data_IF_062821666097
#
_entry.id   IF_062821666097
#
_cell.length_a   1.000
_cell.length_b   1.000
_cell.length_c   1.000
_cell.angle_alpha   90.00
_cell.angle_beta   90.00
_cell.angle_gamma   90.00
#
_symmetry.space_group_name_H-M   'P 1'
#
loop_
_entity.id
_entity.type
_entity.pdbx_description
1 polymer ?
#
# COMPACT_ATOMS: atom_id res chain seq x y z
N UNK A 1 20.19 -70.10 -9.03
CA UNK A 1 21.10 -69.05 -8.14
C UNK A 1 20.92 -67.79 -7.56
N UNK A 2 20.04 -67.82 -6.64
CA UNK A 2 20.81 -67.45 -5.75
C UNK A 2 21.18 -65.87 -5.33
N UNK A 3 20.57 -65.21 -4.97
CA UNK A 3 20.49 -65.31 -3.49
C UNK A 3 19.83 -63.95 -2.76
N UNK A 4 19.08 -63.94 -2.09
CA UNK A 4 18.18 -62.31 -1.71
C UNK A 4 19.17 -62.29 -0.24
N UNK A 5 18.96 -61.40 0.68
CA UNK A 5 19.85 -59.94 1.70
C UNK A 5 20.51 -60.75 2.80
N UNK A 6 21.05 -59.89 3.76
CA UNK A 6 20.33 -59.91 4.84
C UNK A 6 20.33 -58.48 5.43
N UNK A 7 20.08 -58.16 6.50
CA UNK A 7 19.78 -57.50 7.51
C UNK A 7 20.68 -56.89 8.18
N UNK A 8 20.30 -55.56 9.08
CA UNK A 8 19.88 -55.35 9.68
C UNK A 8 20.62 -54.22 11.40
N UNK A 9 20.22 -53.14 11.65
CA UNK A 9 20.26 -52.73 12.89
C UNK A 9 20.23 -51.36 13.29
N UNK A 10 19.36 -50.57 13.68
CA UNK A 10 19.30 -49.35 15.06
C UNK A 10 20.42 -48.51 15.37
N UNK A 11 20.64 -46.98 15.20
CA UNK A 11 20.92 -46.58 16.00
C UNK A 11 20.03 -45.11 16.00
N UNK A 12 19.53 -44.64 17.47
CA UNK A 12 18.77 -43.36 17.51
C UNK A 12 19.96 -42.45 17.87
N UNK A 13 20.32 -41.37 17.57
CA UNK A 13 19.26 -39.73 18.09
C UNK A 13 19.99 -38.96 17.74
N UNK A 14 19.56 -37.74 17.90
CA UNK A 14 19.68 -36.18 18.07
C UNK A 14 19.47 -35.31 16.46
N UNK A 15 18.65 -34.56 16.65
CA UNK A 15 18.48 -32.75 16.93
C UNK A 15 19.40 -32.41 15.43
N UNK A 16 18.21 -31.91 14.33
CA UNK A 16 18.01 -30.60 13.32
C UNK A 16 16.91 -30.16 13.10
N UNK A 17 15.72 -29.45 13.50
CA UNK A 17 14.65 -29.56 13.49
C UNK A 17 15.12 -28.29 12.45
N UNK A 18 14.23 -28.02 11.76
CA UNK A 18 14.51 -26.85 10.25
C UNK A 18 13.18 -26.07 10.55
N UNK A 19 13.28 -24.98 10.82
CA UNK A 19 12.45 -24.08 10.89
C UNK A 19 11.39 -23.92 9.46
N UNK A 20 10.10 -24.17 9.20
CA UNK A 20 9.26 -23.79 8.30
C UNK A 20 8.51 -23.46 9.07
N UNK A 21 8.56 -21.95 8.90
CA UNK A 21 7.35 -20.80 9.21
C UNK A 21 6.19 -20.88 7.89
N UNK A 22 5.16 -21.96 8.19
CA UNK A 22 3.79 -22.09 7.59
C UNK A 22 3.15 -21.14 8.67
N UNK A 23 2.50 -19.63 7.46
CA UNK A 23 1.28 -18.95 7.79
C UNK A 23 0.35 -19.48 7.80
N UNK A 24 -0.03 -19.77 9.15
CA UNK A 24 -1.51 -20.64 9.40
C UNK A 24 -2.66 -19.57 9.59
N UNK A 25 -3.22 -18.43 9.60
CA UNK A 25 -4.36 -17.68 10.36
C UNK A 25 -5.75 -18.18 9.72
N UNK A 26 -5.97 -19.33 10.87
CA UNK A 26 -7.23 -20.06 11.08
C UNK A 26 -7.14 -20.22 12.54
N UNK A 27 -8.08 -19.74 13.10
CA UNK A 27 -8.68 -19.98 14.52
C UNK A 27 -9.52 -18.94 15.39
N UNK A 28 -10.75 -19.06 15.10
CA UNK A 28 -11.31 -17.82 15.96
C UNK A 28 -12.99 -18.52 16.20
N UNK A 29 -13.16 -19.55 16.39
CA UNK A 29 -14.60 -20.06 17.40
C UNK A 29 -14.43 -21.23 18.36
N UNK A 30 -14.41 -20.72 19.61
CA UNK A 30 -15.47 -21.48 20.62
C UNK A 30 -15.17 -20.88 22.06
N UNK A 31 -16.21 -20.63 22.33
CA UNK A 31 -16.65 -21.23 24.18
C UNK A 31 -16.14 -20.63 24.92
N UNK A 32 -16.88 -19.34 25.39
CA UNK A 32 -17.57 -19.54 27.11
C UNK A 32 -16.66 -18.90 28.43
N UNK A 33 -17.56 -17.72 29.41
CA UNK A 33 -17.05 -17.17 30.54
C UNK A 33 -18.11 -18.40 31.64
N UNK A 34 -17.94 -17.49 32.56
CA UNK A 34 -16.68 -16.86 33.86
C UNK A 34 -16.78 -17.79 35.09
N UNK A 35 -15.90 -17.39 36.60
CA UNK A 35 -15.96 -17.03 37.60
C UNK A 35 -14.84 -16.97 38.49
N UNK A 36 -14.90 -15.57 39.18
CA UNK A 36 -14.24 -14.43 39.71
C UNK A 36 -12.89 -15.44 40.62
N UNK A 37 -12.34 -14.73 41.13
CA UNK A 37 -11.93 -13.96 42.37
C UNK A 37 -10.39 -13.03 42.40
N UNK A 38 -10.86 -11.93 43.14
CA UNK A 38 -10.04 -11.26 44.05
C UNK A 38 -8.11 -11.07 43.53
N UNK A 39 -8.64 -9.55 42.87
CA UNK A 39 -7.81 -8.79 44.31
C UNK A 39 -6.24 -9.24 45.20
N UNK A 40 -5.10 -8.77 44.02
CA UNK A 40 -4.03 -8.29 45.38
C UNK A 40 -3.37 -7.11 44.70
N UNK A 41 -3.35 -6.18 45.45
CA UNK A 41 -3.10 -5.19 45.50
C UNK A 41 -1.10 -4.98 46.20
N UNK A 42 -0.22 -4.36 45.06
CA UNK A 42 0.60 -3.83 45.94
C UNK A 42 1.39 -2.56 45.57
N UNK A 43 1.26 -1.73 46.58
CA UNK A 43 2.40 -0.65 46.54
C UNK A 43 3.65 -1.12 46.56
N UNK A 44 4.62 -0.54 46.79
CA UNK A 44 5.78 0.11 47.48
C UNK A 44 6.99 0.88 46.01
N UNK A 45 7.24 2.24 46.23
CA UNK A 45 7.78 3.05 47.25
C UNK A 45 9.35 3.00 47.01
N UNK A 46 9.73 3.79 46.33
CA UNK A 46 11.35 4.42 46.10
C UNK A 46 12.00 4.41 47.27
N UNK A 47 13.44 4.07 47.37
CA UNK A 47 13.94 5.01 47.09
C UNK A 47 15.26 5.10 46.12
N UNK A 48 16.06 6.23 45.54
CA UNK A 48 16.94 7.02 46.69
C UNK A 48 18.31 7.26 46.10
N UNK A 49 18.98 8.14 46.32
CA UNK A 49 19.69 8.40 44.51
C UNK A 49 21.52 8.49 45.44
N UNK A 50 22.51 8.70 44.69
CA UNK A 50 23.58 9.36 44.79
C UNK A 50 24.23 9.96 43.69
N UNK A 51 24.71 10.68 43.38
CA UNK A 51 25.94 11.56 42.77
C UNK A 51 26.73 10.41 42.27
N UNK A 52 27.77 11.18 41.11
CA UNK A 52 29.08 11.60 41.54
C UNK A 52 29.65 12.06 40.14
N UNK A 53 30.26 12.76 39.58
CA UNK A 53 31.51 13.74 38.99
C UNK A 53 31.74 13.46 37.49
N UNK A 54 31.45 14.66 36.74
CA UNK A 54 32.19 15.10 35.63
C UNK A 54 33.83 15.24 35.42
N UNK A 55 34.44 14.47 34.51
CA UNK A 55 35.54 14.81 33.91
C UNK A 55 35.96 15.27 32.31
N UNK A 56 36.18 16.60 32.36
CA UNK A 56 36.42 17.32 30.97
C UNK A 56 37.86 17.04 30.73
N UNK A 57 38.35 16.78 29.11
CA UNK A 57 39.66 17.10 29.30
C UNK A 57 39.20 17.47 27.50
N UNK A 58 40.48 18.70 27.49
CA UNK A 58 40.39 19.30 26.29
C UNK A 58 41.95 18.97 25.74
N UNK A 59 42.40 19.30 24.38
CA UNK A 59 43.15 19.92 24.47
C UNK A 59 43.45 20.88 22.74
N UNK A 60 43.59 21.78 23.29
CA UNK A 60 43.94 23.17 22.67
C UNK A 60 45.64 23.11 22.47
N UNK A 61 46.21 22.72 21.24
CA UNK A 61 47.42 24.13 20.83
C UNK A 61 47.65 24.31 19.06
N UNK A 62 47.88 25.55 18.88
CA UNK A 62 48.11 26.62 18.11
C UNK A 62 49.28 25.79 17.24
N UNK A 63 49.77 26.12 15.91
CA UNK A 63 50.77 26.22 15.39
C UNK A 63 50.39 26.96 13.91
N UNK A 64 51.71 27.84 13.53
CA UNK A 64 51.41 29.10 12.54
C UNK A 64 51.85 28.86 11.10
N UNK A 65 52.18 29.79 10.31
CA UNK A 65 52.08 29.43 8.93
C UNK A 65 53.76 29.76 8.12
N UNK A 66 54.07 29.13 7.41
CA UNK A 66 54.88 29.67 6.24
C UNK A 66 54.27 29.63 4.85
N UNK A 67 54.22 30.74 4.21
CA UNK A 67 54.33 30.94 2.59
C UNK A 67 55.26 30.37 2.05
N UNK A 68 55.35 30.61 1.06
CA UNK A 68 56.12 29.95 -0.37
C UNK A 68 55.19 30.14 -1.86
N UNK A 69 55.70 30.98 -2.39
CA UNK A 69 55.15 31.62 -3.26
C UNK A 69 55.52 30.52 -4.77
N UNK A 70 55.25 30.07 -5.30
CA UNK A 70 55.58 29.60 -6.67
C UNK A 70 54.40 30.08 -7.70
N UNK A 71 54.54 30.55 -8.67
CA UNK A 71 52.94 30.83 -9.80
C UNK A 71 53.34 29.82 -10.62
N UNK A 72 52.23 28.91 -10.95
CA UNK A 72 52.03 28.14 -12.42
C UNK A 72 50.92 28.73 -12.75
N UNK A 73 50.77 29.13 -14.30
CA UNK A 73 49.88 29.79 -15.09
C UNK A 73 49.35 28.57 -15.15
N UNK A 74 48.02 28.37 -15.23
CA UNK A 74 47.35 26.94 -15.63
C UNK A 74 45.74 27.73 -16.41
N UNK A 75 45.35 27.81 -17.24
CA UNK A 75 44.35 28.90 -18.14
C UNK A 75 43.26 27.72 -17.68
N UNK A 76 42.10 28.49 -16.50
CA UNK A 76 41.20 27.97 -16.19
C UNK A 76 39.91 28.13 -17.47
N UNK A 77 39.47 27.24 -17.92
CA UNK A 77 38.50 27.44 -18.31
C UNK A 77 37.04 27.35 -17.80
N UNK A 78 36.08 28.23 -17.88
CA UNK A 78 35.12 28.32 -16.95
C UNK A 78 33.69 27.80 -17.52
N UNK A 79 34.14 26.26 -17.41
CA UNK A 79 32.24 25.98 -17.43
C UNK A 79 31.55 26.52 -16.27
N UNK A 80 30.47 26.98 -16.80
CA UNK A 80 29.58 27.27 -15.48
C UNK A 80 28.41 26.52 -15.46
N UNK A 81 28.90 25.64 -14.85
CA UNK A 81 28.29 24.10 -14.23
C UNK A 81 27.15 25.46 -13.06
N UNK A 82 26.03 26.02 -13.66
CA UNK A 82 24.57 26.34 -13.33
C UNK A 82 23.96 25.13 -12.05
N UNK A 83 24.78 25.12 -11.17
CA UNK A 83 23.09 24.88 -9.99
C UNK A 83 22.49 25.37 -9.83
N UNK A 84 21.50 24.74 -10.85
CA UNK A 84 19.84 24.44 -10.39
C UNK A 84 19.62 24.46 -8.93
N UNK A 85 19.71 25.39 -8.28
CA UNK A 85 19.02 25.41 -6.68
C UNK A 85 17.31 25.67 -6.79
N UNK A 86 16.47 24.39 -7.16
CA UNK A 86 15.41 24.78 -7.34
C UNK A 86 14.61 25.28 -6.21
N UNK A 87 14.75 26.36 -6.30
CA UNK A 87 13.48 27.12 -5.10
C UNK A 87 12.17 26.85 -5.19
N UNK A 88 11.89 26.22 -4.29
CA UNK A 88 10.81 25.74 -3.59
C UNK A 88 9.60 26.88 -4.12
N UNK A 89 9.29 27.12 -4.93
CA UNK A 89 8.40 27.76 -5.14
C UNK A 89 6.69 27.23 -4.88
N UNK A 90 5.74 27.16 -3.96
CA UNK A 90 4.83 26.56 -3.76
C UNK A 90 4.00 27.14 -4.49
N UNK A 91 4.58 26.87 -5.93
CA UNK A 91 3.39 26.66 -7.27
C UNK A 91 2.01 25.93 -6.80
N UNK A 92 1.14 26.86 -6.78
CA UNK A 92 -0.54 25.46 -6.75
C UNK A 92 -0.39 24.89 -8.09
N UNK A 93 -0.49 23.66 -7.51
CA UNK A 93 -0.23 22.48 -8.57
C UNK A 93 -1.94 23.29 -10.05
N UNK A 94 -1.23 22.71 -11.35
CA UNK A 94 -2.10 23.46 -12.28
C UNK A 94 -3.27 22.92 -12.47
N UNK A 95 -4.70 23.40 -12.35
CA UNK A 95 -5.93 22.57 -12.36
C UNK A 95 -6.63 23.07 -13.69
N UNK A 96 -7.33 22.40 -14.24
CA UNK A 96 -8.34 22.87 -14.69
C UNK A 96 -9.32 24.50 -14.80
N UNK A 97 -9.56 24.68 -13.84
CA UNK A 97 -10.04 25.93 -12.94
C UNK A 97 -9.01 26.97 -13.31
N UNK A 98 -7.61 26.75 -13.14
CA UNK A 98 -6.91 27.39 -13.31
C UNK A 98 -6.28 27.99 -14.63
N UNK A 99 -7.25 27.33 -15.79
CA UNK A 99 -6.64 27.46 -17.22
C UNK A 99 -5.85 26.06 -17.96
N UNK A 100 -5.10 25.20 -17.00
CA UNK A 100 -4.40 24.35 -17.04
C UNK A 100 -4.86 22.86 -18.60
N UNK A 101 -3.62 23.38 -19.66
CA UNK A 101 -4.31 21.88 -20.34
C UNK A 101 -4.21 20.50 -19.58
N UNK A 102 -4.67 19.43 -19.81
CA UNK A 102 -4.76 17.91 -19.60
C UNK A 102 -2.95 17.59 -19.40
N UNK A 103 -2.41 18.17 -20.43
CA UNK A 103 -1.53 18.01 -20.83
C UNK A 103 -0.51 18.61 -20.11
N UNK A 104 -0.64 19.67 -19.41
CA UNK A 104 0.12 20.47 -18.46
C UNK A 104 -0.13 20.03 -17.12
N UNK A 105 -1.44 19.37 -16.74
CA UNK A 105 -1.52 18.52 -15.11
C UNK A 105 -0.94 17.81 -15.23
N UNK A 106 -0.72 16.28 -16.44
CA UNK A 106 -0.13 15.41 -16.38
C UNK A 106 0.69 15.70 -16.24
N UNK A 107 1.86 16.82 -16.98
CA UNK A 107 3.11 16.91 -16.84
C UNK A 107 3.62 17.32 -15.36
N UNK A 108 2.71 17.89 -14.72
CA UNK A 108 2.74 18.52 -13.30
C UNK A 108 2.73 16.68 -12.76
N UNK A 109 1.87 15.86 -12.28
CA UNK A 109 1.30 14.61 -11.60
C UNK A 109 2.76 14.17 -11.84
N UNK A 110 3.09 14.25 -13.38
CA UNK A 110 4.49 13.22 -13.27
C UNK A 110 5.62 13.69 -13.02
N UNK A 111 5.78 14.79 -12.27
CA UNK A 111 6.77 15.89 -11.73
C UNK A 111 6.61 15.54 -10.25
N UNK A 112 5.64 14.78 -9.96
CA UNK A 112 5.04 15.07 -8.41
C UNK A 112 6.07 13.87 -7.85
N UNK A 113 6.93 14.64 -6.07
CA UNK A 113 7.62 14.08 -5.44
C UNK A 113 6.49 13.17 -4.61
N UNK A 114 7.12 11.97 -4.07
CA UNK A 114 6.09 11.14 -3.22
C UNK A 114 5.86 12.15 -1.95
N UNK A 115 4.49 11.75 -1.44
CA UNK A 115 4.27 12.84 -0.17
C UNK A 115 5.56 12.34 1.12
N UNK A 116 5.51 13.91 1.56
CA UNK A 116 6.42 13.77 2.85
C UNK A 116 5.84 13.81 3.94
N UNK A 117 4.25 13.58 3.87
CA UNK A 117 3.38 13.58 5.00
C UNK A 117 2.13 12.87 5.01
N UNK A 118 1.60 12.03 6.08
CA UNK A 118 0.29 11.46 6.01
C UNK A 118 -1.04 12.57 5.30
N UNK A 119 -0.68 13.74 5.91
CA UNK A 119 -1.69 14.84 5.58
C UNK A 119 -1.71 15.23 3.86
N UNK A 120 -0.28 15.49 3.70
CA UNK A 120 0.30 15.52 1.90
C UNK A 120 -0.64 14.19 1.48
N UNK A 121 -0.05 12.89 1.87
CA UNK A 121 -0.58 11.51 1.30
C UNK A 121 -2.43 11.99 0.79
N UNK A 122 -3.11 11.96 1.90
CA UNK A 122 -4.57 11.80 2.42
C UNK A 122 -5.04 13.06 1.03
N UNK A 123 -4.28 14.82 0.59
CA UNK A 123 -4.86 15.56 0.34
C UNK A 123 -4.48 14.75 -1.53
N UNK A 124 -3.21 14.52 -1.71
CA UNK A 124 -3.51 13.68 -3.11
C UNK A 124 -4.20 12.68 -3.72
N UNK A 125 -4.22 11.72 -2.62
CA UNK A 125 -4.94 10.79 -3.12
C UNK A 125 -6.77 11.14 -3.32
N UNK A 126 -7.56 12.33 -2.83
CA UNK A 126 -8.57 13.01 -2.72
C UNK A 126 -8.20 13.59 -4.62
N UNK A 127 -7.60 14.36 -4.37
CA UNK A 127 -7.43 15.30 -5.57
C UNK A 127 -7.43 13.99 -7.08
N UNK A 128 -6.45 13.43 -6.87
CA UNK A 128 -6.29 11.90 -7.71
C UNK A 128 -7.74 11.24 -8.20
N UNK A 129 -8.48 10.90 -6.99
CA UNK A 129 -9.23 10.51 -7.22
C UNK A 129 -10.67 11.33 -7.91
N UNK A 130 -10.53 12.67 -7.51
CA UNK A 130 -11.74 13.63 -8.11
C UNK A 130 -11.27 13.86 -9.75
N UNK A 131 -10.11 13.90 -10.08
CA UNK A 131 -9.66 13.95 -11.31
C UNK A 131 -10.16 12.92 -12.08
N UNK A 132 -9.73 11.40 -11.74
CA UNK A 132 -10.69 10.22 -12.30
C UNK A 132 -11.61 9.89 -12.30
N UNK A 133 -12.86 10.80 -11.52
CA UNK A 133 -13.58 10.25 -11.14
C UNK A 133 -14.52 11.28 -12.63
N UNK A 134 -13.96 12.74 -12.92
CA UNK A 134 -14.44 13.79 -13.80
C UNK A 134 -13.71 12.87 -14.87
N UNK A 135 -12.80 12.10 -15.18
CA UNK A 135 -12.98 11.56 -16.08
C UNK A 135 -13.46 10.09 -16.89
N UNK A 136 -14.49 9.81 -16.03
CA UNK A 136 -15.40 9.36 -16.33
C UNK A 136 -15.18 7.43 -15.50
N UNK A 137 -14.22 7.34 -14.91
CA UNK A 137 -13.80 6.22 -14.00
C UNK A 137 -14.59 6.05 -12.51
N UNK A 138 -15.16 4.60 -12.81
CA UNK A 138 -16.11 4.48 -11.56
C UNK A 138 -15.65 3.30 -10.84
N UNK A 139 -14.30 2.07 -11.06
CA UNK A 139 -13.72 1.52 -10.60
C UNK A 139 -12.36 2.20 -9.63
N UNK A 140 -11.78 2.74 -8.74
CA UNK A 140 -10.36 3.30 -8.44
C UNK A 140 -10.09 2.59 -7.07
N UNK A 141 -8.37 2.44 -7.53
CA UNK A 141 -7.60 1.75 -6.17
C UNK A 141 -6.94 2.94 -5.79
N UNK A 142 -6.93 3.10 -4.56
CA UNK A 142 -5.91 3.83 -3.42
C UNK A 142 -5.42 2.64 -3.00
N UNK A 143 -4.21 3.07 -2.80
CA UNK A 143 -3.22 2.24 -2.25
C UNK A 143 -1.61 2.60 -1.49
N UNK A 144 -1.85 3.00 -0.08
CA UNK A 144 -0.98 3.29 0.05
C UNK A 144 -0.78 3.26 1.72
N UNK A 145 0.87 3.03 2.30
CA UNK A 145 0.62 2.60 3.62
C UNK A 145 0.14 3.04 4.62
N UNK A 146 -0.89 2.38 5.81
CA UNK A 146 -1.77 3.15 6.46
C UNK A 146 -1.16 3.55 7.64
N UNK A 147 0.09 3.21 7.96
CA UNK A 147 0.65 3.87 9.34
C UNK A 147 2.61 3.68 8.76
N UNK A 148 2.93 4.50 9.24
CA UNK A 148 4.27 4.81 8.80
C UNK A 148 5.52 3.27 8.90
N UNK A 149 6.38 3.41 7.92
CA UNK A 149 6.97 1.88 7.48
C UNK A 149 7.99 1.38 9.20
N UNK A 150 8.15 2.11 9.62
CA UNK A 150 8.97 2.02 11.42
C UNK A 150 7.70 1.68 12.04
N UNK A 151 6.55 1.89 11.96
CA UNK A 151 4.98 1.47 13.16
C UNK A 151 4.99 0.24 12.44
N UNK A 152 4.94 -0.20 11.38
CA UNK A 152 4.31 -1.09 10.67
C UNK A 152 5.24 -2.46 11.24
N UNK A 153 6.44 -2.44 11.23
CA UNK A 153 7.42 -3.30 11.38
C UNK A 153 7.74 -3.59 12.71
N UNK A 154 7.10 -2.98 13.64
CA UNK A 154 6.66 -3.47 15.18
C UNK A 154 6.06 -4.86 15.69
N UNK A 155 6.70 -5.22 16.21
CA UNK A 155 5.73 -6.51 16.75
C UNK A 155 4.40 -6.76 17.30
N UNK A 156 4.08 -5.26 18.17
CA UNK A 156 3.24 -5.07 18.92
C UNK A 156 2.07 -4.38 18.09
N UNK A 157 2.14 -4.19 16.54
CA UNK A 157 1.02 -3.68 15.50
C UNK A 157 0.36 -5.09 15.33
N UNK A 158 -0.91 -4.89 15.44
CA UNK A 158 -1.54 -5.99 15.43
C UNK A 158 -2.64 -5.57 13.92
N UNK A 159 -3.33 -6.70 13.26
CA UNK A 159 -4.31 -6.29 12.45
C UNK A 159 -5.39 -5.07 12.18
N UNK A 160 -5.64 -5.12 13.78
CA UNK A 160 -6.83 -4.28 14.16
C UNK A 160 -6.46 -2.73 13.84
N UNK A 161 -5.37 -2.44 14.32
CA UNK A 161 -4.62 -1.33 15.41
C UNK A 161 -4.34 -1.11 13.02
N UNK A 162 -3.69 -1.94 12.29
CA UNK A 162 -3.89 -1.40 11.17
C UNK A 162 -5.35 -1.35 10.27
N UNK A 163 -5.87 -1.80 10.85
CA UNK A 163 -7.44 -2.18 10.33
C UNK A 163 -8.15 -0.70 10.38
N UNK A 164 -7.89 -0.30 12.09
CA UNK A 164 -8.07 0.95 12.32
C UNK A 164 -7.66 2.16 11.82
N UNK A 165 -5.97 2.27 11.72
CA UNK A 165 -5.99 3.25 10.64
C UNK A 165 -6.23 3.49 9.17
N UNK A 166 -6.67 2.27 8.82
CA UNK A 166 -7.11 2.61 7.52
C UNK A 166 -8.59 3.16 7.11
N UNK A 167 -9.41 2.59 8.20
CA UNK A 167 -10.67 3.09 8.37
C UNK A 167 -10.70 4.66 8.73
N UNK A 168 -10.15 5.01 9.63
CA UNK A 168 -9.82 6.51 9.62
C UNK A 168 -9.20 7.50 8.69
N UNK A 169 -8.05 6.68 7.58
CA UNK A 169 -8.23 7.27 6.56
C UNK A 169 -9.20 7.72 5.18
N UNK A 170 -9.82 6.23 5.53
CA UNK A 170 -11.02 6.04 4.34
C UNK A 170 -12.10 7.17 4.55
N UNK A 171 -12.49 6.97 6.13
CA UNK A 171 -13.88 8.48 6.76
C UNK A 171 -13.02 9.64 6.60
N UNK A 172 -11.50 10.12 6.54
CA UNK A 172 -11.22 11.30 6.36
C UNK A 172 -11.21 11.27 4.95
N UNK A 173 -11.14 10.43 3.76
CA UNK A 173 -11.21 10.23 2.44
C UNK A 173 -12.61 10.95 1.99
N UNK A 174 -13.72 9.96 2.59
CA UNK A 174 -15.12 10.20 2.00
C UNK A 174 -15.35 11.42 2.52
N UNK A 175 -15.40 11.94 3.75
CA UNK A 175 -15.23 13.34 4.45
C UNK A 175 -14.87 14.47 3.29
N UNK A 176 -13.91 13.98 2.72
CA UNK A 176 -13.18 14.91 1.61
C UNK A 176 -14.19 15.20 0.13
N UNK A 177 -15.17 13.77 0.25
CA UNK A 177 -15.72 14.31 -0.76
C UNK A 177 -17.58 14.16 -0.61
N UNK A 178 -17.65 14.59 0.55
CA UNK A 178 -19.11 14.87 1.18
C UNK A 178 -19.46 15.97 1.37
N UNK A 179 -18.23 16.49 1.97
CA UNK A 179 -18.13 17.82 2.48
C UNK A 179 -18.42 19.11 0.97
N UNK A 180 -17.78 18.29 -0.07
CA UNK A 180 -17.75 19.16 -1.21
C UNK A 180 -19.29 19.06 -1.96
N UNK A 181 -20.08 18.45 -1.50
CA UNK A 181 -21.83 18.74 -1.47
C UNK A 181 -22.49 20.00 -1.30
N UNK A 182 -22.02 20.55 -0.16
CA UNK A 182 -22.75 21.69 0.87
C UNK A 182 -21.96 23.18 0.48
N UNK A 183 -20.55 23.11 0.23
CA UNK A 183 -20.37 24.66 -0.34
C UNK A 183 -20.20 24.93 -1.79
N UNK A 184 -20.77 26.22 -1.75
CA UNK A 184 -20.70 26.86 -3.02
C UNK A 184 -21.11 26.03 -4.32
N UNK A 185 -22.30 27.08 -5.14
CA UNK A 185 -22.57 26.70 -6.80
C UNK A 185 -21.55 27.05 -7.55
N UNK A 186 -20.27 26.44 -7.55
CA UNK A 186 -19.36 27.02 -8.02
C UNK A 186 -18.72 25.42 -8.34
N UNK A 187 -18.59 24.73 -9.45
CA UNK A 187 -17.65 23.92 -10.58
C UNK A 187 -18.09 22.72 -9.85
N UNK A 188 -17.34 22.43 -8.96
CA UNK A 188 -16.47 21.56 -8.16
C UNK A 188 -17.55 20.23 -7.79
N UNK A 189 -17.84 19.69 -8.44
CA UNK A 189 -19.31 18.78 -7.85
C UNK A 189 -19.55 17.58 -7.22
N UNK A 190 -19.70 18.15 -5.66
CA UNK A 190 -19.77 17.26 -4.84
C UNK A 190 -20.10 15.69 -4.92
N UNK A 191 -19.88 14.71 -4.99
CA UNK A 191 -20.32 13.55 -4.76
C UNK A 191 -20.85 13.65 -3.66
N UNK A 192 -22.55 13.05 -3.57
CA UNK A 192 -23.53 13.07 -2.57
C UNK A 192 -22.88 12.72 -1.36
N UNK A 193 -23.93 11.77 -0.96
CA UNK A 193 -23.56 10.51 0.17
C UNK A 193 -22.88 9.66 -0.19
N UNK A 194 -21.64 9.36 0.87
CA UNK A 194 -20.21 8.56 0.79
C UNK A 194 -20.40 7.46 1.56
N UNK A 195 -20.35 6.21 1.50
CA UNK A 195 -20.26 4.62 2.15
C UNK A 195 -19.60 4.63 2.45
N UNK A 196 -18.82 4.43 4.07
CA UNK A 196 -17.48 2.95 3.80
C UNK A 196 -17.67 2.42 4.30
N UNK A 197 -17.67 0.83 3.38
CA UNK A 197 -17.82 -0.15 3.32
C UNK A 197 -17.18 -1.47 3.97
N UNK A 198 -17.16 -2.00 5.41
CA UNK A 198 -16.58 -2.84 5.93
C UNK A 198 -16.99 -4.44 4.81
N UNK A 199 -16.24 -5.22 5.87
CA UNK A 199 -16.18 -6.64 5.29
C UNK A 199 -17.99 -7.16 5.61
N UNK A 200 -18.28 -7.20 6.60
CA UNK A 200 -19.22 -7.13 7.64
C UNK A 200 -19.98 -6.78 8.38
N UNK A 201 -20.98 -7.26 9.23
CA UNK A 201 -21.60 -6.24 10.15
C UNK A 201 -20.51 -6.87 11.86
N UNK A 202 -20.52 -8.12 11.69
CA UNK A 202 -19.65 -8.10 13.24
C UNK A 202 -18.09 -7.32 13.09
N UNK A 203 -17.50 -7.40 12.07
CA UNK A 203 -16.23 -6.07 11.78
C UNK A 203 -16.73 -4.43 11.92
N UNK A 204 -18.25 -4.52 11.33
CA UNK A 204 -18.44 -3.16 11.28
C UNK A 204 -19.23 -2.50 12.96
N UNK A 205 -19.35 -3.96 13.73
CA UNK A 205 -19.56 -3.51 15.10
C UNK A 205 -18.62 -3.34 16.26
N UNK A 206 -17.24 -3.98 15.59
CA UNK A 206 -16.72 -3.72 16.42
C UNK A 206 -15.87 -2.71 15.91
N UNK A 207 -15.23 -1.70 14.98
CA UNK A 207 -15.56 -0.98 14.95
C UNK A 207 -16.02 0.54 15.32
N UNK A 208 -17.47 0.09 15.49
CA UNK A 208 -17.79 1.28 15.80
C UNK A 208 -17.73 1.66 17.85
N UNK A 209 -17.33 0.03 18.73
CA UNK A 209 -17.29 0.14 19.67
C UNK A 209 -15.69 0.21 20.12
N UNK A 210 -14.63 0.05 18.94
CA UNK A 210 -13.37 0.54 19.29
C UNK A 210 -13.31 1.71 18.86
N UNK A 211 -13.46 2.60 17.93
CA UNK A 211 -13.18 3.78 17.63
C UNK A 211 -13.79 4.77 18.08
N UNK A 212 -15.00 4.17 18.95
CA UNK A 212 -16.28 5.35 19.67
C UNK A 212 -17.47 5.73 18.77
N UNK A 213 -17.25 5.14 17.13
CA UNK A 213 -18.02 5.73 16.11
C UNK A 213 -19.31 5.35 16.04
N UNK A 214 -20.05 6.60 15.60
CA UNK A 214 -21.63 6.58 15.30
C UNK A 214 -21.52 6.04 13.60
N UNK A 215 -22.93 5.38 13.10
CA UNK A 215 -23.16 4.64 11.85
C UNK A 215 -23.06 6.04 11.21
N UNK A 216 -23.39 7.40 11.15
CA UNK A 216 -22.81 8.53 10.49
C UNK A 216 -22.13 9.08 11.22
N UNK A 217 -20.77 9.55 11.09
CA UNK A 217 -19.91 9.85 12.03
C UNK A 217 -19.63 11.35 11.48
N UNK A 218 -19.86 11.23 10.20
CA UNK A 218 -19.82 12.82 9.40
C UNK A 218 -20.82 13.60 8.62
N UNK A 219 -21.34 14.42 8.73
CA UNK A 219 -21.90 14.57 7.51
C UNK A 219 -22.16 14.06 6.18
N UNK A 220 -23.13 13.70 5.65
CA UNK A 220 -23.08 12.98 4.25
C UNK A 220 -21.80 11.82 4.19
N UNK A 221 -21.46 11.23 5.26
CA UNK A 221 -20.83 10.11 4.98
C UNK A 221 -21.28 8.74 6.40
N UNK A 222 -21.68 7.96 5.49
CA UNK A 222 -22.36 6.56 6.26
C UNK A 222 -21.04 5.46 6.83
N UNK A 223 -20.58 4.94 7.76
CA UNK A 223 -20.27 3.82 8.06
C UNK A 223 -20.97 2.88 7.93
N UNK A 224 -20.84 1.87 7.16
CA UNK A 224 -21.66 0.39 7.73
C UNK A 224 -20.93 -0.82 6.73
N UNK A 225 -21.29 -1.93 6.55
CA UNK A 225 -20.85 -3.53 5.92
C UNK A 225 -21.30 -3.47 5.01
N UNK A 226 -20.28 -4.09 3.76
CA UNK A 226 -20.76 -4.89 2.30
C UNK A 226 -21.47 -6.06 2.58
N UNK A 227 -21.39 -6.84 3.42
CA UNK A 227 -22.55 -7.87 3.06
C UNK A 227 -23.38 -7.24 4.94
N UNK A 228 -24.59 -7.24 4.55
CA UNK A 228 -26.25 -6.88 5.23
C UNK A 228 -26.93 -7.94 5.52
N UNK A 229 -27.41 -8.23 6.89
CA UNK A 229 -28.34 -8.97 7.31
C UNK A 229 -29.99 -8.15 6.80
N UNK A 230 -30.98 -9.40 6.37
CA UNK A 230 -32.20 -8.89 6.31
C UNK A 230 -32.70 -8.34 7.39
N UNK A 231 -33.66 -6.84 7.15
CA UNK A 231 -34.18 -6.16 8.40
C UNK A 231 -35.06 -7.41 9.27
N UNK A 232 -34.74 -7.65 10.40
CA UNK A 232 -35.04 -8.24 11.69
C UNK A 232 -34.67 -10.10 11.65
N UNK A 233 -33.44 -10.47 10.68
CA UNK A 233 -32.48 -11.29 10.83
C UNK A 233 -32.12 -11.19 12.56
N UNK A 234 -31.57 -12.04 13.56
CA UNK A 234 -31.11 -11.90 14.89
C UNK A 234 -30.44 -12.91 14.68
N UNK A 235 -30.05 -13.65 13.90
CA UNK A 235 -28.89 -14.98 13.72
C UNK A 235 -27.54 -14.25 13.49
N UNK A 236 -26.75 -14.03 14.26
CA UNK A 236 -25.55 -14.18 14.32
C UNK A 236 -24.68 -14.81 13.46
N UNK A 237 -25.33 -15.63 13.24
CA UNK A 237 -24.25 -17.18 12.51
C UNK A 237 -25.37 -17.37 11.53
N UNK A 238 -24.71 -17.16 10.37
CA UNK A 238 -25.59 -18.07 9.29
C UNK A 238 -24.45 -19.13 8.41
N UNK A 239 -24.74 -20.07 9.12
CA UNK A 239 -23.57 -21.30 8.20
C UNK A 239 -23.90 -21.48 6.47
N UNK A 240 -25.20 -21.31 6.01
CA UNK A 240 -24.74 -20.97 4.74
C UNK A 240 -23.88 -19.99 4.56
N UNK A 241 -24.00 -19.05 4.65
CA UNK A 241 -22.51 -18.12 4.82
C UNK A 241 -21.15 -18.33 4.73
N UNK A 242 -21.43 -19.18 5.80
CA UNK A 242 -20.08 -19.62 6.15
C UNK A 242 -19.10 -20.65 4.79
N UNK A 243 -20.60 -21.25 4.48
CA UNK A 243 -20.13 -22.26 3.56
C UNK A 243 -20.57 -21.78 2.05
N UNK A 244 -21.27 -20.97 1.49
CA UNK A 244 -20.80 -20.09 0.85
C UNK A 244 -19.33 -19.41 0.41
N UNK A 245 -19.07 -18.87 1.18
CA UNK A 245 -17.76 -18.24 1.71
C UNK A 245 -17.16 -19.18 0.99
N UNK A 246 -16.61 -20.40 1.60
CA UNK A 246 -15.87 -21.24 1.73
C UNK A 246 -15.78 -22.03 0.35
N UNK A 247 -16.74 -22.11 -0.58
CA UNK A 247 -17.47 -22.17 -1.69
C UNK A 247 -16.31 -21.09 -2.66
N UNK A 248 -16.37 -19.78 -2.54
CA UNK A 248 -16.18 -18.79 -3.14
C UNK A 248 -17.07 -18.01 -3.72
N UNK A 249 -18.09 -18.66 -3.98
CA UNK A 249 -19.53 -17.67 -4.83
C UNK A 249 -20.50 -16.42 -3.84
N UNK A 250 -19.61 -15.62 -3.90
CA UNK A 250 -20.44 -14.46 -3.55
C UNK A 250 -21.02 -14.51 -2.26
N UNK A 251 -21.49 -13.12 -1.64
CA UNK A 251 -22.50 -13.54 -0.65
C UNK A 251 -24.19 -13.89 -0.61
N UNK A 252 -24.52 -14.44 -2.00
CA UNK A 252 -25.64 -14.97 -2.34
C UNK A 252 -26.74 -14.12 -1.78
N UNK A 253 -26.99 -12.34 -2.49
CA UNK A 253 -27.39 -11.32 -2.68
C UNK A 253 -27.25 -10.63 -1.08
N UNK A 254 -26.68 -10.65 0.14
CA UNK A 254 -26.65 -9.50 1.04
C UNK A 254 -25.83 -8.29 0.62
N UNK A 255 -25.50 -8.25 -0.44
CA UNK A 255 -24.81 -7.31 -0.76
C UNK A 255 -26.27 -6.48 -1.82
N UNK A 256 -26.29 -5.34 -1.14
CA UNK A 256 -27.77 -4.48 -1.24
C UNK A 256 -26.64 -2.91 -1.56
N UNK A 257 -27.44 -2.12 -2.41
CA UNK A 257 -26.76 -0.64 -2.50
C UNK A 257 -27.45 0.04 -1.23
N UNK A 258 -26.67 1.57 -1.58
CA UNK A 258 -27.73 2.12 -0.34
C UNK A 258 -28.06 2.97 -0.88
N UNK A 259 -29.34 3.72 -0.93
CA UNK A 259 -29.85 4.86 -1.74
C UNK A 259 -29.50 6.24 -1.81
N UNK A 260 -29.12 6.78 -3.01
CA UNK A 260 -28.73 8.44 -2.51
C UNK A 260 -27.34 7.79 -2.32
N UNK A 261 -26.28 6.70 -2.38
CA UNK A 261 -25.25 6.92 -2.38
C UNK A 261 -23.88 6.92 -3.68
N UNK A 262 -23.13 8.11 -3.73
CA UNK A 262 -22.59 8.60 -5.12
C UNK A 262 -21.22 7.67 -4.99
N UNK A 263 -20.62 7.35 -4.08
CA UNK A 263 -19.27 6.68 -3.66
C UNK A 263 -19.50 5.43 -2.62
N UNK A 264 -18.92 4.44 -2.53
CA UNK A 264 -18.68 3.20 -1.72
C UNK A 264 -17.30 3.17 -2.06
N UNK A 265 -16.50 3.21 -0.74
CA UNK A 265 -15.06 3.25 -0.22
C UNK A 265 -14.87 1.59 0.44
N UNK A 266 -14.54 0.90 0.11
CA UNK A 266 -14.17 -0.48 0.65
C UNK A 266 -13.00 -0.66 1.18
N UNK A 267 -13.07 -0.86 2.28
CA UNK A 267 -12.03 -1.55 3.05
C UNK A 267 -12.12 -2.49 4.17
N UNK A 268 -10.73 -3.26 4.33
CA UNK A 268 -10.34 -3.83 5.39
C UNK A 268 -11.05 -5.53 4.41
N UNK A 269 -11.34 -5.67 3.19
CA UNK A 269 -11.97 -6.55 2.49
C UNK A 269 -10.94 -7.39 1.99
N UNK A 270 -11.14 -8.88 2.28
CA UNK A 270 -10.22 -10.11 1.70
C UNK A 270 -10.61 -10.57 0.22
N UNK A 271 -9.63 -11.16 -0.36
CA UNK A 271 -10.05 -11.89 -1.41
C UNK A 271 -11.46 -12.67 -1.22
N UNK A 272 -12.06 -13.09 -0.21
CA UNK A 272 -13.50 -13.62 -0.12
C UNK A 272 -14.53 -12.76 -0.94
N UNK A 273 -14.63 -11.40 -0.09
CA UNK A 273 -15.41 -10.18 -0.39
C UNK A 273 -15.31 -9.37 -1.63
N UNK A 274 -14.40 -9.74 -2.13
CA UNK A 274 -13.82 -9.03 -3.59
C UNK A 274 -15.34 -9.42 -4.50
N UNK A 275 -15.50 -10.75 -4.82
CA UNK A 275 -17.07 -11.09 -5.18
C UNK A 275 -18.15 -9.92 -4.93
N UNK A 276 -18.01 -10.22 -3.72
CA UNK A 276 -19.53 -9.19 -2.81
C UNK A 276 -19.24 -7.61 -3.84
N UNK A 277 -17.96 -6.97 -3.53
CA UNK A 277 -17.97 -5.99 -4.24
C UNK A 277 -18.01 -5.79 -5.52
N UNK A 278 -18.08 -7.06 -6.43
CA UNK A 278 -18.52 -7.23 -8.41
C UNK A 278 -20.19 -7.44 -7.99
N UNK A 279 -20.19 -7.65 -7.39
CA UNK A 279 -21.69 -7.92 -7.09
C UNK A 279 -22.24 -6.25 -6.82
N UNK A 280 -21.92 -5.68 -6.30
CA UNK A 280 -22.55 -4.38 -5.83
C UNK A 280 -22.43 -3.17 -6.93
N UNK A 281 -20.84 -3.64 -7.74
CA UNK A 281 -20.77 -2.84 -8.73
C UNK A 281 -21.44 -3.24 -10.04
N UNK A 282 -21.98 -4.47 -10.06
CA UNK A 282 -23.18 -4.77 -11.16
C UNK A 282 -24.61 -4.46 -10.93
N UNK A 283 -24.70 -4.34 -9.59
CA UNK A 283 -26.34 -3.45 -9.05
C UNK A 283 -26.29 -2.00 -9.11
N UNK A 284 -25.24 -1.31 -9.52
CA UNK A 284 -24.61 0.03 -9.32
C UNK A 284 -24.35 0.94 -10.64
N UNK A 285 -23.77 -0.10 -11.28
CA UNK A 285 -23.32 0.36 -12.83
C UNK A 285 -24.17 0.93 -13.72
N UNK A 286 -25.15 0.78 -14.02
CA UNK A 286 -26.71 1.84 -14.74
C UNK A 286 -27.25 2.32 -14.14
N UNK A 287 -27.18 2.61 -12.95
CA UNK A 287 -27.47 4.12 -12.27
C UNK A 287 -26.96 5.13 -12.28
N UNK A 288 -27.85 5.84 -12.65
CA UNK A 288 -27.61 7.01 -12.63
C UNK A 288 -27.97 8.42 -11.89
N UNK A 289 -27.36 9.69 -11.26
CA UNK A 289 -27.59 10.29 -10.13
C UNK A 289 -28.52 11.57 -10.92
N UNK A 290 -29.04 12.74 -10.37
CA UNK A 290 -29.52 13.70 -11.25
C UNK A 290 -28.54 14.30 -12.37
N UNK A 291 -27.10 14.22 -12.45
CA UNK A 291 -26.12 15.02 -13.36
C UNK A 291 -25.65 13.90 -13.75
N UNK A 292 -26.09 12.58 -14.04
CA UNK A 292 -25.90 11.76 -15.36
C UNK A 292 -24.85 10.79 -14.78
N UNK A 293 -24.24 11.15 -13.57
CA UNK A 293 -22.82 9.94 -13.14
C UNK A 293 -23.23 8.76 -12.42
N UNK A 294 -22.47 8.14 -12.62
CA UNK A 294 -22.37 6.80 -12.02
C UNK A 294 -21.87 6.95 -10.35
N UNK A 295 -22.43 5.74 -10.08
CA UNK A 295 -22.03 5.54 -8.63
C UNK A 295 -20.07 5.02 -8.99
N UNK A 296 -19.41 5.58 -7.86
CA UNK A 296 -17.80 4.82 -8.06
C UNK A 296 -17.56 4.37 -7.03
N UNK A 297 -16.99 3.31 -6.94
CA UNK A 297 -16.32 2.33 -6.05
C UNK A 297 -15.12 2.90 -5.85
N UNK A 298 -14.38 2.81 -4.93
CA UNK A 298 -12.99 3.12 -4.31
C UNK A 298 -12.74 1.69 -3.18
N UNK A 299 -11.49 0.93 -3.98
CA UNK A 299 -10.96 -0.04 -3.33
C UNK A 299 -9.57 0.48 -2.11
N UNK A 300 -9.88 0.50 -1.22
CA UNK A 300 -9.10 1.73 -0.52
C UNK A 300 -8.07 0.54 0.41
N UNK A 301 -6.45 1.11 0.43
CA UNK A 301 -5.82 -0.08 1.06
C UNK A 301 -5.87 -1.26 1.20
N UNK A 302 -6.79 -1.88 0.27
CA UNK A 302 -6.59 -3.49 -0.13
C UNK A 302 -5.25 -4.44 -0.54
N UNK A 303 -4.85 -3.73 -0.58
CA UNK A 303 -3.37 -4.66 -1.33
C UNK A 303 -3.55 -5.27 -2.07
N UNK A 304 -3.86 -4.78 -3.58
CA UNK A 304 -5.05 -5.33 -4.73
C UNK A 304 -3.96 -6.56 -5.15
N UNK A 305 -2.76 -6.20 -5.51
CA UNK A 305 -1.98 -7.26 -6.09
C UNK A 305 -1.54 -8.08 -5.12
N UNK A 306 -1.48 -8.41 -3.53
CA UNK A 306 -1.55 -9.41 -3.00
C UNK A 306 -2.70 -10.54 -3.30
N UNK A 307 -4.14 -9.82 -3.04
CA UNK A 307 -5.34 -10.74 -3.43
C UNK A 307 -5.20 -10.99 -4.40
N UNK A 308 -4.95 -10.36 -5.87
CA UNK A 308 -4.57 -10.77 -7.11
C UNK A 308 -4.09 -12.04 -6.91
N UNK A 309 -2.81 -12.01 -6.63
CA UNK A 309 -2.07 -13.56 -6.31
C UNK A 309 -2.42 -14.71 -5.46
N UNK A 310 -3.43 -14.69 -4.57
CA UNK A 310 -4.05 -15.42 -3.75
C UNK A 310 -5.37 -15.96 -4.34
N UNK A 311 -6.03 -15.82 -5.71
CA UNK A 311 -6.55 -15.91 -6.48
C UNK A 311 -6.66 -17.61 -7.04
N UNK A 312 -7.25 -18.49 -6.87
CA UNK A 312 -7.15 -19.61 -7.52
C UNK A 312 -6.96 -20.97 -5.95
N UNK A 313 -6.49 -20.21 -4.90
CA UNK A 313 -6.34 -20.69 -3.51
C UNK A 313 -7.66 -20.99 -3.01
N UNK A 314 -7.53 -22.18 -2.04
CA UNK A 314 -8.89 -22.90 -1.67
C UNK A 314 -9.51 -21.97 -0.93
N UNK A 315 -10.93 -21.54 -1.02
CA UNK A 315 -12.17 -20.44 -0.51
C UNK A 315 -11.39 -19.39 -0.82
N UNK A 316 -10.57 -19.11 -2.13
CA UNK A 316 -10.87 -17.66 -3.00
C UNK A 316 -11.23 -17.46 -4.09
N UNK A 317 -11.62 -16.72 -4.85
CA UNK A 317 -12.37 -16.96 -6.28
C UNK A 317 -11.39 -17.40 -7.36
N UNK A 318 -11.89 -17.72 -8.06
CA UNK A 318 -10.70 -18.48 -9.40
C UNK A 318 -10.26 -17.20 -9.91
N UNK A 319 -8.67 -17.38 -10.89
CA UNK A 319 -8.32 -16.69 -11.61
C UNK A 319 -9.36 -15.95 -12.64
N UNK A 320 -9.85 -16.18 -13.16
CA UNK A 320 -10.77 -15.28 -14.23
C UNK A 320 -11.70 -14.50 -13.73
N UNK A 321 -11.26 -14.52 -12.01
CA UNK A 321 -12.12 -13.26 -11.57
C UNK A 321 -11.05 -11.82 -11.39
N UNK A 322 -9.68 -11.92 -11.68
CA UNK A 322 -8.99 -11.12 -12.32
C UNK A 322 -9.66 -10.30 -13.52
N UNK A 323 -9.73 -10.86 -14.58
CA UNK A 323 -9.80 -10.71 -15.73
C UNK A 323 -10.79 -9.81 -15.91
N UNK A 324 -12.44 -10.51 -15.67
CA UNK A 324 -13.88 -9.70 -15.42
C UNK A 324 -13.82 -8.86 -15.10
N UNK A 325 -12.84 -8.42 -13.78
CA UNK A 325 -13.28 -7.22 -12.82
C UNK A 325 -12.28 -6.91 -12.42
N UNK A 326 -10.95 -7.17 -11.44
CA UNK A 326 -9.88 -6.50 -11.03
C UNK A 326 -9.19 -5.80 -11.93
N UNK A 327 -8.81 -6.19 -13.26
CA UNK A 327 -8.24 -5.97 -14.39
C UNK A 327 -8.59 -4.12 -14.91
N UNK A 328 -10.02 -3.79 -14.29
CA UNK A 328 -11.06 -2.68 -14.55
C UNK A 328 -10.58 -1.93 -13.65
N UNK A 329 -10.16 -2.13 -12.58
CA UNK A 329 -9.64 -1.06 -11.21
C UNK A 329 -8.72 -0.40 -11.29
N UNK A 330 -8.92 0.97 -11.91
CA UNK A 330 -7.92 2.06 -11.98
C UNK A 330 -7.19 2.71 -10.84
N UNK A 331 -5.99 2.24 -10.46
CA UNK A 331 -5.14 2.62 -9.97
C UNK A 331 -4.90 4.42 -9.47
N UNK A 332 -5.73 5.08 -8.98
CA UNK A 332 -5.58 6.61 -8.87
C UNK A 332 -4.41 7.07 -8.53
N UNK A 333 -4.39 6.27 -6.94
CA UNK A 333 -3.48 6.97 -6.30
C UNK A 333 -2.44 5.56 -5.90
N UNK A 334 -1.41 5.68 -6.13
CA UNK A 334 -0.79 4.35 -5.60
C UNK A 334 1.06 4.14 -4.73
N UNK A 335 0.90 4.33 -3.98
CA UNK A 335 2.45 4.58 -3.10
C UNK A 335 2.66 2.97 -2.87
N UNK A 336 3.63 2.22 -3.08
CA UNK A 336 4.37 1.23 -2.32
C UNK A 336 5.57 1.16 -2.63
N UNK A 337 6.06 1.12 -1.44
CA UNK A 337 7.21 0.79 -0.42
C UNK A 337 7.80 -0.96 -0.69
N UNK A 338 9.00 -0.91 -0.87
CA UNK A 338 9.76 -2.52 -0.77
C UNK A 338 11.34 -2.38 -0.75
N UNK A 339 11.26 -3.10 0.58
CA UNK A 339 13.47 -3.28 0.99
C UNK A 339 13.13 -4.12 0.04
N UNK A 340 14.81 -4.01 0.04
CA UNK A 340 15.68 -5.21 -1.29
C UNK A 340 17.03 -5.19 0.15
N UNK A 341 17.15 -6.32 -0.36
CA UNK A 341 18.91 -6.56 0.17
C UNK A 341 19.75 -7.66 -1.08
N UNK A 342 20.70 -6.91 -1.10
CA UNK A 342 21.84 -7.71 -2.03
C UNK A 342 23.03 -7.97 -1.65
N UNK A 343 23.51 -9.08 -1.86
CA UNK A 343 25.09 -9.22 -2.01
C UNK A 343 25.86 -8.71 -2.87
N UNK A 344 27.21 -8.09 -2.34
CA UNK A 344 28.14 -7.56 -3.20
C UNK A 344 29.35 -8.26 -2.90
N UNK A 345 30.12 -8.04 -4.41
CA UNK A 345 31.62 -8.38 -3.84
C UNK A 345 32.57 -7.88 -3.46
N UNK A 346 32.35 -6.50 -2.41
CA UNK A 346 33.17 -5.83 -2.23
C UNK A 346 32.43 -5.35 -0.65
N UNK A 347 33.06 -4.88 0.47
CA UNK A 347 32.45 -3.90 1.21
C UNK A 347 31.40 -3.13 0.97
N UNK A 348 30.28 -2.69 1.92
CA UNK A 348 30.13 -3.64 2.67
C UNK A 348 29.53 -5.38 2.94
N UNK A 349 29.74 -5.86 1.41
CA UNK A 349 28.99 -7.28 1.22
C UNK A 349 27.54 -7.47 0.99
N UNK A 350 26.65 -6.38 2.01
CA UNK A 350 25.28 -6.25 1.07
C UNK A 350 24.66 -5.36 1.34
N UNK A 351 23.71 -4.93 0.41
CA UNK A 351 23.71 -3.78 0.44
C UNK A 351 22.13 -3.58 0.35
N UNK A 352 21.54 -2.37 1.42
CA UNK A 352 19.79 -2.46 1.62
C UNK A 352 19.90 -1.28 0.98
N UNK A 353 18.46 -1.70 0.14
CA UNK A 353 18.13 -0.45 -0.45
C UNK A 353 16.54 -0.18 -0.43
N UNK A 354 15.83 0.69 -0.30
CA UNK A 354 14.27 0.22 -0.54
C UNK A 354 13.80 1.31 -1.97
N UNK A 355 13.01 0.60 -2.82
CA UNK A 355 12.33 0.79 -3.90
C UNK A 355 10.81 1.44 -3.18
N UNK A 356 10.00 2.53 -3.92
CA UNK A 356 9.08 2.88 -4.48
C UNK A 356 8.00 2.43 -5.42
N UNK A 357 7.53 2.45 -5.45
CA UNK A 357 6.43 2.42 -7.21
C UNK A 357 5.18 3.28 -6.12
N UNK A 358 5.24 4.24 -6.73
CA UNK A 358 4.56 5.73 -7.28
C UNK A 358 3.79 6.06 -8.39
N UNK A 359 2.45 6.49 -7.66
CA UNK A 359 1.91 6.74 -9.13
C UNK A 359 0.66 8.18 -8.27
N UNK A 360 0.28 9.28 -9.15
CA UNK A 360 -1.16 9.80 -8.61
C UNK A 360 -1.39 10.37 -10.11
N UNK A 361 -2.73 9.87 -10.46
CA UNK A 361 -3.41 10.07 -11.54
C UNK A 361 -3.35 11.56 -11.91
N UNK A 362 -3.21 12.03 -12.96
CA UNK A 362 -3.46 11.56 -14.04
C UNK A 362 -1.94 11.32 -14.64
N UNK A 363 -1.43 11.39 -13.85
CA UNK A 363 0.20 11.15 -13.53
C UNK A 363 0.95 9.56 -14.31
N UNK A 364 1.66 9.37 -14.99
CA UNK A 364 2.58 7.83 -14.95
C UNK A 364 2.84 7.47 -13.93
N UNK A 365 4.01 6.13 -13.62
CA UNK A 365 4.15 5.00 -12.52
C UNK A 365 5.46 5.81 -12.48
N UNK A 366 6.04 5.94 -10.97
CA UNK A 366 7.29 6.60 -11.04
C UNK A 366 8.11 5.39 -10.11
N UNK A 367 8.92 4.87 -10.97
CA UNK A 367 10.01 3.77 -9.67
C UNK A 367 10.95 4.87 -9.14
N UNK A 368 10.82 5.22 -7.95
CA UNK A 368 11.85 5.46 -7.04
C UNK A 368 12.76 4.41 -6.02
N UNK A 369 13.93 5.37 -6.09
CA UNK A 369 15.12 4.49 -5.39
C UNK A 369 15.52 5.62 -3.68
N UNK A 370 15.45 4.53 -3.19
CA UNK A 370 16.15 5.26 -1.44
C UNK A 370 17.23 4.31 -1.07
N UNK A 371 18.60 4.41 -1.17
CA UNK A 371 20.11 4.03 -0.87
C UNK A 371 20.25 3.97 0.82
N UNK A 372 19.11 4.73 1.60
CA UNK A 372 19.23 4.59 3.19
C UNK A 372 19.51 5.85 3.38
N UNK A 373 19.04 6.96 2.51
CA UNK A 373 19.29 8.62 2.83
C UNK A 373 17.61 8.68 3.68
N UNK A 374 16.86 8.70 3.46
CA UNK A 374 15.44 8.35 3.78
C UNK A 374 14.79 9.41 2.75
N UNK A 375 15.52 9.44 1.39
CA UNK A 375 14.73 10.47 0.93
C UNK A 375 14.90 9.80 -0.82
N UNK A 376 13.71 9.36 -1.36
CA UNK A 376 13.37 9.01 -2.69
C UNK A 376 13.94 9.87 -3.68
N UNK A 377 14.55 9.51 -4.79
CA UNK A 377 15.68 9.84 -5.57
C UNK A 377 14.11 8.97 -6.71
N UNK A 378 13.35 10.00 -7.82
CA UNK A 378 13.10 9.10 -9.33
C UNK A 378 14.66 8.27 -9.90
N UNK A 379 14.19 7.30 -10.42
CA UNK A 379 14.99 6.54 -11.06
C UNK A 379 14.24 6.68 -12.79
N UNK A 380 13.21 6.28 -12.74
CA UNK A 380 12.52 6.68 -14.09
C UNK A 380 10.67 6.50 -14.19
N UNK A 381 10.28 7.36 -14.80
CA UNK A 381 8.67 7.61 -15.34
C UNK A 381 8.30 6.34 -16.69
N UNK A 382 7.28 5.71 -16.19
CA UNK A 382 6.67 4.52 -17.23
C UNK A 382 5.27 4.76 -17.01
N UNK A 383 4.24 4.99 -18.30
CA UNK A 383 3.14 5.22 -19.01
C UNK A 383 2.62 3.72 -18.43
N UNK A 384 2.69 2.74 -18.73
CA UNK A 384 2.41 1.32 -18.07
C UNK A 384 2.66 0.88 -16.64
N UNK A 385 2.23 0.35 -15.85
CA UNK A 385 2.80 -0.28 -14.85
C UNK A 385 3.68 -1.37 -15.02
N UNK A 386 4.94 -0.78 -14.62
CA UNK A 386 6.19 -1.61 -14.39
C UNK A 386 5.92 -3.14 -13.63
N UNK A 387 6.17 -4.46 -14.77
CA UNK A 387 6.35 -5.83 -13.70
C UNK A 387 6.96 -5.56 -12.38
N UNK A 388 6.71 -6.30 -11.33
CA UNK A 388 7.48 -6.41 -10.14
C UNK A 388 9.38 -6.84 -10.46
N UNK A 389 9.52 -7.75 -11.69
CA UNK A 389 10.57 -7.73 -12.35
C UNK A 389 11.57 -6.87 -12.81
N UNK A 390 10.49 -5.78 -13.71
CA UNK A 390 11.41 -5.01 -14.02
C UNK A 390 11.30 -3.57 -13.16
N UNK A 391 10.49 -3.42 -12.57
CA UNK A 391 10.82 -2.56 -11.28
C UNK A 391 11.98 -3.00 -10.74
N UNK A 392 11.89 -3.93 -9.89
CA UNK A 392 13.63 -4.24 -9.77
C UNK A 392 14.99 -4.22 -10.44
N UNK A 393 14.43 -4.47 -11.44
CA UNK A 393 15.68 -4.22 -12.89
C UNK A 393 15.94 -2.78 -12.61
N UNK A 394 14.89 -1.94 -12.97
CA UNK A 394 15.27 -0.16 -13.09
C UNK A 394 16.04 0.08 -11.78
N UNK A 395 15.80 -0.36 -10.73
CA UNK A 395 15.99 0.17 -9.23
C UNK A 395 17.71 -0.42 -9.16
N UNK A 396 17.76 -2.18 -9.72
CA UNK A 396 19.24 -2.28 -10.02
C UNK A 396 20.13 -1.39 -10.75
N UNK A 397 19.62 -1.30 -11.72
CA UNK A 397 20.39 -0.10 -12.78
C UNK A 397 20.39 0.78 -12.21
N UNK A 398 19.73 1.80 -11.75
CA UNK A 398 20.10 2.74 -11.31
C UNK A 398 21.14 2.65 -10.29
N UNK A 399 21.04 1.76 -9.13
CA UNK A 399 22.74 1.38 -8.38
C UNK A 399 23.65 1.23 -8.89
N UNK A 400 23.78 0.53 -10.11
CA UNK A 400 24.85 0.34 -11.05
C UNK A 400 25.65 1.39 -11.75
N UNK A 401 24.75 2.57 -11.69
CA UNK A 401 25.17 3.96 -12.09
C UNK A 401 25.39 4.47 -11.49
N UNK A 402 24.99 4.19 -10.39
CA UNK A 402 25.57 5.18 -8.93
C UNK A 402 26.92 4.62 -8.54
N UNK A 403 27.40 3.43 -9.09
CA UNK A 403 28.35 2.68 -8.70
C UNK A 403 28.32 1.93 -7.31
N UNK A 404 27.25 1.86 -7.04
CA UNK A 404 26.89 1.47 -5.52
C UNK A 404 27.13 -0.51 -5.63
N UNK A 405 26.88 -0.45 -7.17
CA UNK A 405 27.18 -2.26 -7.20
C UNK A 405 27.76 -2.27 -8.74
N UNK A 406 28.24 -3.44 -9.16
CA UNK A 406 29.77 -3.73 -9.96
C UNK A 406 28.57 -3.63 -11.22
N UNK A 407 29.23 -3.33 -12.59
CA UNK A 407 28.62 -2.85 -13.59
C UNK A 407 28.59 -4.41 -14.40
N UNK A 408 27.11 -4.47 -14.97
CA UNK A 408 26.49 -6.05 -15.45
C UNK A 408 27.51 -6.76 -16.24
N UNK A 409 28.66 -6.01 -16.75
CA UNK A 409 30.02 -7.08 -17.73
C UNK A 409 30.87 -7.52 -16.81
N UNK A 410 30.86 -6.69 -15.64
CA UNK A 410 31.84 -7.43 -14.27
C UNK A 410 31.26 -9.14 -13.28
N UNK A 411 29.83 -8.67 -13.89
CA UNK A 411 28.89 -9.74 -12.91
C UNK A 411 28.68 -11.23 -13.64
N UNK A 412 29.28 -11.26 -15.17
CA UNK A 412 29.22 -12.67 -15.51
C UNK A 412 27.66 -13.10 -15.83
N UNK A 413 27.38 -13.43 -16.98
CA UNK A 413 25.84 -13.68 -17.80
C UNK A 413 25.58 -14.92 -16.47
N UNK A 414 25.85 -15.52 -16.02
CA UNK A 414 25.48 -16.83 -15.03
C UNK A 414 24.99 -16.47 -13.90
N UNK A 415 26.06 -15.41 -13.20
CA UNK A 415 25.16 -14.54 -12.17
C UNK A 415 23.82 -13.63 -12.16
N UNK A 416 24.45 -13.01 -13.54
CA UNK A 416 23.11 -12.80 -13.35
C UNK A 416 21.70 -12.98 -13.77
N UNK A 417 21.93 -14.23 -14.62
CA UNK A 417 20.68 -14.99 -14.67
C UNK A 417 20.28 -15.62 -12.97
N UNK A 418 20.98 -16.30 -12.34
CA UNK A 418 20.64 -17.11 -11.64
C UNK A 418 20.26 -15.94 -10.22
N UNK A 419 20.25 -14.61 -10.29
CA UNK A 419 20.16 -13.98 -9.75
C UNK A 419 18.38 -13.35 -10.18
N UNK A 420 18.18 -13.22 -11.20
CA UNK A 420 17.36 -12.63 -11.84
C UNK A 420 16.33 -13.87 -11.61
N UNK A 421 16.95 -15.04 -12.16
CA UNK A 421 15.60 -16.42 -12.40
C UNK A 421 15.06 -16.41 -13.69
N UNK A 422 14.18 -17.22 -13.69
CA UNK A 422 13.39 -17.52 -15.04
C UNK A 422 12.17 -17.12 -15.31
N UNK A 423 11.33 -16.66 -13.79
CA UNK A 423 10.18 -16.10 -13.97
C UNK A 423 9.99 -14.75 -13.48
N UNK A 424 10.09 -13.56 -13.66
CA UNK A 424 10.18 -12.21 -13.08
C UNK A 424 8.67 -11.58 -12.68
N UNK A 425 7.89 -12.24 -13.97
CA UNK A 425 6.17 -11.91 -13.39
C UNK A 425 5.25 -12.72 -12.74
N UNK A 426 4.37 -12.05 -12.25
CA UNK A 426 3.17 -12.88 -11.45
C UNK A 426 2.41 -13.58 -12.75
N UNK A 427 1.71 -14.36 -12.04
CA UNK A 427 0.88 -15.01 -13.36
C UNK A 427 -0.36 -13.83 -13.99
N UNK A 428 -0.80 -12.64 -12.90
CA UNK A 428 -1.59 -11.58 -13.29
C UNK A 428 -1.15 -10.74 -14.27
N UNK A 429 0.46 -10.61 -14.20
CA UNK A 429 1.29 -9.65 -14.54
C UNK A 429 1.16 -10.32 -16.19
N UNK A 430 1.07 -11.05 -16.76
CA UNK A 430 1.15 -11.65 -18.05
C UNK A 430 0.22 -10.98 -18.74
N UNK A 431 0.31 -10.85 -20.07
CA UNK A 431 -0.52 -10.37 -21.24
C UNK A 431 -1.60 -11.34 -21.26
N UNK A 432 -2.84 -10.84 -21.49
CA UNK A 432 -4.42 -11.46 -21.60
C UNK A 432 -5.18 -11.14 -22.36
N UNK A 433 -5.69 -11.55 -23.28
CA UNK A 433 -6.47 -10.78 -24.28
C UNK A 433 -8.02 -10.72 -24.10
N UNK A 434 -8.60 -11.34 -22.90
CA UNK A 434 -9.57 -10.87 -22.48
C UNK A 434 -9.22 -9.95 -20.81
N UNK A 435 -8.13 -9.56 -20.01
CA UNK A 435 -7.98 -8.93 -19.60
C UNK A 435 -8.06 -7.34 -19.99
N UNK A 436 -8.33 -6.71 -19.25
CA UNK A 436 -8.78 -4.81 -18.71
C UNK A 436 -7.22 -4.44 -18.37
N UNK A 437 -6.37 -3.54 -19.17
CA UNK A 437 -5.72 -2.96 -18.94
C UNK A 437 -5.51 -1.43 -18.16
N UNK A 438 -6.56 -1.56 -17.70
CA UNK A 438 -6.97 0.27 -17.04
C UNK A 438 -6.24 -0.10 -15.51
N UNK A 439 -5.83 -1.14 -15.12
CA UNK A 439 -4.96 -1.89 -14.13
C UNK A 439 -3.94 -1.25 -14.08
N UNK A 440 -3.13 -1.81 -15.40
CA UNK A 440 -1.51 -0.85 -15.65
C UNK A 440 -1.42 0.69 -16.31
N UNK A 441 -2.48 0.99 -16.22
CA UNK A 441 -2.25 2.40 -17.13
C UNK A 441 -3.28 3.90 -15.64
#
# INVERSE_FOLDING_TARGET
MTASPPHGRDHANANGKAYRVLCAILCLSCVASPRGARAFAFNNVLPGGSTTTTTTIIPTTSASAKTTTTAFHRRRASSSSSSSSSLFMNIPTPTIEGGATPEEIRAAANASPPPSSFYELQRASVRAARMAVRDGHDLLEIEFPPLPANVLEMDDVSAYDVARANVNLALDFARAFASSSTASGGGDGGMGRVAVLLPDEAECKIMYETMKLDRDPYPGVTLTSLRRGDEGDTRIFRPENLLIGLLGRGSGGTVKPIDGTSMYVIVVASAQELPDVEELHDQIKDTRDEYGNTPVIVMYNLKLDILRGDLGAPAFPGKDFHDRFLSRVKPVYYLRTRQYSRSISSPPFVLNYQGCLFRSYPGHYQTLLDTGTGRYRKVVGNDVRPPLGTFKEQLTDALREDGAIAKREQEGALFGFLRTGYKTTTWWEEEREDASMEWRT
#
